data_IF_783796725389
#
_entry.id   IF_783796725389
#
_cell.length_a   1.000
_cell.length_b   1.000
_cell.length_c   1.000
_cell.angle_alpha   90.00
_cell.angle_beta   90.00
_cell.angle_gamma   90.00
#
_symmetry.space_group_name_H-M   'P 1'
#
loop_
_entity.id
_entity.type
_entity.pdbx_description
1 polymer ?
#
# COMPACT_ATOMS: atom_id res chain seq x y z
N UNK A 1 -9.22 9.11 7.44
CA UNK A 1 -7.93 8.91 7.21
C UNK A 1 -7.38 8.47 5.69
N UNK A 2 -6.22 8.79 4.95
CA UNK A 2 -6.02 8.32 3.61
C UNK A 2 -4.81 8.10 3.93
N UNK A 3 -4.38 6.97 4.41
CA UNK A 3 -2.94 5.88 3.82
C UNK A 3 -3.22 5.53 2.26
N UNK A 4 -2.28 5.69 2.22
CA UNK A 4 -1.53 5.66 0.25
C UNK A 4 0.40 5.96 0.52
N UNK A 5 1.06 5.29 -0.63
CA UNK A 5 2.28 5.40 -0.73
C UNK A 5 2.53 6.53 -0.78
N UNK A 6 1.81 8.03 -1.62
CA UNK A 6 2.36 9.11 -1.57
C UNK A 6 1.96 9.78 -0.17
N UNK A 7 1.94 9.21 0.45
CA UNK A 7 1.11 10.24 1.94
C UNK A 7 2.35 9.61 3.48
N UNK A 8 3.51 8.49 2.19
CA UNK A 8 4.34 7.92 3.72
C UNK A 8 5.56 8.75 2.96
N UNK A 9 6.19 9.60 3.90
CA UNK A 9 7.75 10.14 3.39
C UNK A 9 8.56 9.57 4.06
N UNK A 10 9.69 9.39 3.04
CA UNK A 10 11.38 8.74 4.33
C UNK A 10 12.73 9.64 3.47
N UNK A 11 13.11 10.18 3.98
CA UNK A 11 14.26 10.93 4.45
C UNK A 11 15.61 10.26 4.14
N UNK A 12 16.86 10.87 4.12
CA UNK A 12 17.96 10.69 3.45
C UNK A 12 18.47 9.37 5.14
N UNK A 13 18.22 9.93 6.55
CA UNK A 13 18.75 9.45 7.75
C UNK A 13 17.61 8.11 7.77
N UNK A 14 16.60 7.42 7.06
CA UNK A 14 15.93 6.31 7.09
C UNK A 14 15.03 6.68 7.77
N UNK A 15 14.16 7.86 8.49
CA UNK A 15 13.54 8.02 9.19
C UNK A 15 11.88 7.91 8.26
N UNK A 16 11.12 7.40 8.47
CA UNK A 16 9.68 7.16 7.72
C UNK A 16 8.47 8.06 8.45
N UNK A 17 7.78 8.84 7.78
CA UNK A 17 6.85 9.26 8.40
C UNK A 17 5.56 9.62 7.20
N UNK A 18 4.46 9.63 8.32
CA UNK A 18 2.99 9.86 7.46
C UNK A 18 2.70 11.31 7.89
N UNK A 19 2.46 11.46 6.14
CA UNK A 19 1.44 12.95 6.42
C UNK A 19 0.59 12.98 5.78
N UNK A 20 -0.10 14.54 5.24
CA UNK A 20 -1.38 14.60 5.28
C UNK A 20 -2.67 13.43 5.96
N UNK A 21 -2.61 14.32 7.15
CA UNK A 21 -3.72 13.43 7.40
C UNK A 21 -5.31 13.77 7.45
N UNK A 22 -5.16 14.56 6.50
CA UNK A 22 -6.78 14.99 5.61
C UNK A 22 -7.45 15.54 6.81
N UNK A 23 -8.47 16.41 6.12
CA UNK A 23 -9.48 16.97 6.79
C UNK A 23 -10.31 15.97 7.52
N UNK A 24 -10.15 15.69 9.10
CA UNK A 24 -11.01 13.80 9.44
C UNK A 24 -11.99 15.03 10.06
N UNK A 25 -13.12 14.67 9.55
CA UNK A 25 -14.52 14.88 10.28
C UNK A 25 -15.58 15.44 9.10
N UNK A 26 -15.57 15.78 7.70
CA UNK A 26 -16.84 15.75 7.69
C UNK A 26 -16.93 15.12 5.99
N UNK A 27 -17.72 13.84 6.14
CA UNK A 27 -18.33 13.16 5.29
C UNK A 27 -20.12 13.08 5.44
N UNK A 28 -20.08 14.55 4.85
CA UNK A 28 -21.73 14.93 4.65
C UNK A 28 -21.81 15.63 3.33
N UNK A 29 -21.85 15.18 2.14
CA UNK A 29 -22.37 16.08 1.26
C UNK A 29 -21.48 15.52 0.05
N UNK A 30 -20.82 14.70 0.10
CA UNK A 30 -19.61 14.52 -1.18
C UNK A 30 -19.04 13.55 -1.91
N UNK A 31 -20.19 12.05 -1.76
CA UNK A 31 -20.07 10.65 -2.73
C UNK A 31 -19.85 11.57 -4.44
N UNK A 32 -21.40 12.50 -4.51
CA UNK A 32 -21.21 13.22 -5.90
C UNK A 32 -20.16 14.11 -6.45
N UNK A 33 -19.58 14.57 -5.08
CA UNK A 33 -18.54 15.32 -5.54
C UNK A 33 -16.80 15.34 -5.70
N UNK A 34 -16.90 14.16 -4.80
CA UNK A 34 -15.56 13.26 -4.51
C UNK A 34 -15.23 12.86 -5.61
N UNK A 35 -16.24 11.94 -5.90
CA UNK A 35 -15.81 11.33 -7.67
C UNK A 35 -14.96 11.98 -8.85
N UNK A 36 -15.22 13.31 -8.56
CA UNK A 36 -14.26 14.50 -9.69
C UNK A 36 -13.19 15.22 -9.21
N UNK A 37 -12.74 14.91 -8.25
CA UNK A 37 -11.71 15.60 -7.46
C UNK A 37 -10.68 13.86 -6.49
N UNK A 38 -10.42 13.33 -7.20
CA UNK A 38 -9.91 12.15 -6.86
C UNK A 38 -10.10 10.84 -6.37
N UNK A 39 -10.65 9.97 -7.03
CA UNK A 39 -11.01 8.74 -6.33
C UNK A 39 -9.76 7.93 -5.50
N UNK A 40 -10.54 7.75 -4.37
CA UNK A 40 -9.07 6.72 -3.72
C UNK A 40 -9.19 5.56 -3.67
N UNK A 41 -8.37 5.04 -4.70
CA UNK A 41 -8.41 3.81 -4.93
C UNK A 41 -8.01 2.25 -3.75
N UNK A 42 -7.89 3.37 -2.17
CA UNK A 42 -7.66 2.39 -1.70
C UNK A 42 -8.91 2.21 -0.55
N UNK A 43 -10.00 2.66 -0.80
CA UNK A 43 -10.72 2.44 0.07
C UNK A 43 -11.54 1.15 0.44
N UNK A 44 -11.97 0.93 1.74
CA UNK A 44 -12.18 -0.24 2.23
C UNK A 44 -13.89 -0.06 1.71
N UNK A 45 -14.16 -1.32 1.87
CA UNK A 45 -15.76 -1.81 1.64
C UNK A 45 -16.79 -1.30 2.35
N UNK A 46 -16.61 -1.28 3.92
CA UNK A 46 -17.51 -0.91 4.48
C UNK A 46 -17.71 1.15 4.14
N UNK A 47 -17.15 1.62 3.52
CA UNK A 47 -16.92 2.95 3.59
C UNK A 47 -17.53 3.48 2.15
N UNK A 48 -17.43 2.38 1.21
CA UNK A 48 -18.80 2.25 -0.26
C UNK A 48 -19.86 2.20 0.16
N UNK A 49 -20.41 1.18 0.89
CA UNK A 49 -21.79 1.09 1.33
C UNK A 49 -22.70 2.38 1.81
N UNK A 50 -23.47 3.36 1.45
CA UNK A 50 -24.12 4.41 2.33
C UNK A 50 -25.08 3.33 3.68
N UNK A 51 -25.05 2.19 3.94
CA UNK A 51 -25.91 2.00 4.70
C UNK A 51 -25.12 1.57 6.18
N UNK A 52 -24.06 1.65 5.74
CA UNK A 52 -22.77 1.21 6.97
C UNK A 52 -21.98 2.98 7.41
N UNK A 53 -22.08 3.82 6.58
CA UNK A 53 -21.47 5.32 6.61
C UNK A 53 -22.02 5.64 7.67
N UNK A 54 -23.68 5.90 7.86
CA UNK A 54 -23.96 5.86 9.35
C UNK A 54 -23.15 5.88 10.76
N UNK A 55 -22.30 4.69 10.32
CA UNK A 55 -21.96 4.57 11.85
C UNK A 55 -21.09 5.27 12.38
N UNK A 56 -19.88 6.22 11.74
CA UNK A 56 -19.11 6.88 11.81
C UNK A 56 -18.02 6.29 11.28
N UNK A 57 -17.07 6.83 11.33
CA UNK A 57 -15.42 6.41 11.01
C UNK A 57 -14.95 5.53 11.69
N UNK A 58 -14.66 3.98 11.29
CA UNK A 58 -13.67 3.01 12.32
C UNK A 58 -12.30 3.60 11.35
N UNK A 59 -10.99 3.23 12.46
CA UNK A 59 -9.71 3.06 12.50
C UNK A 59 -9.49 1.93 11.43
N UNK A 60 -10.30 0.58 11.25
CA UNK A 60 -10.45 -0.26 10.55
C UNK A 60 -10.05 0.06 9.03
N UNK A 61 -10.87 1.02 8.42
CA UNK A 61 -10.77 1.30 7.17
C UNK A 61 -9.43 1.78 6.95
N UNK A 62 -9.24 2.68 7.55
CA UNK A 62 -7.25 3.03 7.62
C UNK A 62 -6.44 1.45 7.39
N UNK A 63 -6.92 0.29 8.27
CA UNK A 63 -6.14 -1.08 8.19
C UNK A 63 -6.47 -1.20 6.73
N UNK A 64 -7.43 -1.28 6.47
CA UNK A 64 -7.44 -2.18 5.29
C UNK A 64 -6.72 -0.94 3.66
N UNK A 65 -6.61 0.16 3.52
CA UNK A 65 -5.45 1.09 2.63
C UNK A 65 -4.31 1.07 3.10
N UNK A 66 -3.70 0.29 4.37
CA UNK A 66 -3.12 -0.15 4.64
C UNK A 66 -2.45 -1.39 4.20
N UNK A 67 -2.99 -2.35 4.11
CA UNK A 67 -3.09 -3.43 3.26
C UNK A 67 -2.92 -2.85 2.01
N UNK A 68 -3.81 -2.52 1.29
CA UNK A 68 -3.16 -2.16 -0.09
C UNK A 68 -2.12 -1.52 -0.56
N UNK A 69 -1.82 -0.66 0.09
CA UNK A 69 -0.57 0.38 0.40
C UNK A 69 0.64 -0.92 0.45
N UNK A 70 0.25 -1.80 1.14
CA UNK A 70 1.53 -2.77 1.73
C UNK A 70 1.99 -3.48 0.32
N UNK A 71 0.79 -4.07 -0.40
CA UNK A 71 0.49 -4.93 -1.41
C UNK A 71 1.60 -3.92 -3.16
N UNK A 72 0.95 -2.89 -3.08
CA UNK A 72 1.37 -2.13 -4.36
C UNK A 72 3.30 -1.72 -3.80
N UNK A 73 3.86 -1.14 -2.54
CA UNK A 73 4.93 -1.07 -1.90
C UNK A 73 5.57 -2.46 -2.28
N UNK A 74 5.18 -3.38 -2.07
CA UNK A 74 5.68 -4.64 -2.11
C UNK A 74 5.93 -5.32 -3.61
N UNK A 75 5.07 -5.37 -4.64
CA UNK A 75 5.23 -5.55 -5.58
C UNK A 75 5.55 -4.39 -6.71
N UNK A 76 5.30 -3.61 -6.61
CA UNK A 76 5.19 -1.90 -7.56
C UNK A 76 4.22 -1.89 -8.30
N UNK A 77 3.10 -2.76 -8.03
CA UNK A 77 1.96 -2.72 -8.72
C UNK A 77 0.44 -2.68 -7.91
N UNK A 78 -0.30 -1.82 -8.78
CA UNK A 78 -1.55 -1.30 -7.64
C UNK A 78 -2.21 -2.75 -8.31
N UNK A 79 -2.95 -3.46 -6.67
CA UNK A 79 -3.52 -4.48 -6.57
C UNK A 79 -5.09 -5.24 -7.32
N UNK A 80 -5.39 -3.77 -7.91
CA UNK A 80 -6.68 -4.17 -8.31
C UNK A 80 -6.40 -4.22 -10.27
N UNK A 81 -7.38 -4.47 -10.82
CA UNK A 81 -7.15 -4.60 -12.45
C UNK A 81 -7.92 -3.74 -12.79
N UNK A 82 -6.60 -2.93 -14.06
CA UNK A 82 -7.22 -1.37 -14.59
C UNK A 82 -8.57 -1.46 -14.84
N UNK A 83 -9.00 0.36 -14.50
CA UNK A 83 -10.27 0.58 -14.50
C UNK A 83 -10.62 1.62 -15.30
N UNK A 84 -11.48 1.72 -16.40
CA UNK A 84 -12.13 2.75 -16.78
C UNK A 84 -12.84 3.49 -16.48
N UNK A 85 -13.41 3.35 -14.84
CA UNK A 85 -14.03 4.41 -14.06
C UNK A 85 -14.01 3.78 -12.59
N UNK A 86 -13.74 5.30 -11.60
CA UNK A 86 -14.30 5.11 -10.30
C UNK A 86 -15.15 3.89 -9.93
N UNK A 87 -16.32 3.93 -10.42
CA UNK A 87 -17.73 3.17 -10.76
C UNK A 87 -17.25 1.68 -10.51
N UNK A 88 -16.35 1.45 -11.64
CA UNK A 88 -15.83 0.21 -11.72
C UNK A 88 -15.06 -0.55 -10.87
N UNK A 89 -13.76 0.90 -10.37
CA UNK A 89 -13.80 -0.06 -9.35
C UNK A 89 -14.02 -0.21 -7.60
N UNK A 90 -14.67 0.49 -7.52
CA UNK A 90 -15.63 0.42 -6.37
C UNK A 90 -16.67 -0.88 -6.58
N UNK A 91 -17.25 -0.77 -7.47
CA UNK A 91 -17.65 -2.01 -7.30
C UNK A 91 -16.69 -3.83 -7.96
N UNK A 92 -15.91 -3.56 -8.17
CA UNK A 92 -14.55 -4.44 -8.47
C UNK A 92 -14.37 -4.90 -6.57
N UNK A 93 -13.91 -3.68 -5.90
CA UNK A 93 -13.88 -4.01 -4.05
C UNK A 93 -14.53 -4.58 -3.23
N UNK A 94 -16.23 -4.09 -3.96
CA UNK A 94 -17.50 -4.87 -3.34
C UNK A 94 -17.52 -6.11 -3.68
N UNK A 95 -17.15 -6.60 -4.86
CA UNK A 95 -17.60 -7.64 -5.75
C UNK A 95 -16.94 -9.28 -5.57
N UNK A 96 -15.39 -8.63 -5.72
CA UNK A 96 -14.45 -9.83 -5.61
C UNK A 96 -13.63 -10.08 -4.25
N UNK A 97 -13.06 -10.96 -4.04
CA UNK A 97 -12.35 -11.31 -3.04
C UNK A 97 -11.39 -10.45 -2.99
N UNK A 98 -10.77 -10.08 -1.42
CA UNK A 98 -9.54 -8.66 -1.39
C UNK A 98 -8.51 -9.40 -1.75
N UNK A 99 -7.87 -8.31 -2.82
CA UNK A 99 -6.40 -8.64 -3.32
C UNK A 99 -5.46 -9.46 -2.00
N UNK A 100 -4.54 -10.36 -2.52
CA UNK A 100 -3.47 -11.12 -1.64
C UNK A 100 -2.33 -10.86 -2.26
N UNK A 101 -0.81 -11.06 -1.56
CA UNK A 101 0.41 -10.65 -1.35
C UNK A 101 0.55 -12.05 -2.59
N UNK A 102 1.52 -12.04 -3.46
CA UNK A 102 1.97 -13.40 -4.39
C UNK A 102 2.74 -14.11 -3.23
N UNK A 103 3.09 -15.41 -3.97
CA UNK A 103 3.93 -16.25 -2.99
C UNK A 103 5.34 -15.75 -3.04
N UNK A 104 5.97 -15.50 -4.66
CA UNK A 104 7.04 -14.34 -5.33
C UNK A 104 6.73 -13.44 -6.29
N UNK A 105 7.43 -12.52 -6.18
CA UNK A 105 7.62 -11.87 -7.06
C UNK A 105 7.92 -12.97 -8.53
N UNK A 106 6.95 -11.86 -9.43
CA UNK A 106 7.65 -12.46 -10.95
C UNK A 106 9.07 -12.34 -11.45
N UNK A 107 10.09 -13.09 -12.15
CA UNK A 107 11.14 -13.02 -11.97
C UNK A 107 11.77 -11.92 -13.22
N UNK A 108 12.34 -10.87 -12.40
CA UNK A 108 13.26 -10.23 -13.46
C UNK A 108 13.21 -10.53 -14.89
N UNK A 109 12.50 -9.83 -15.74
CA UNK A 109 12.84 -9.41 -16.99
C UNK A 109 14.39 -9.31 -17.07
N UNK A 110 15.39 -9.24 -18.00
CA UNK A 110 16.64 -8.93 -18.08
C UNK A 110 16.85 -7.19 -18.12
N UNK A 111 15.79 -6.52 -18.38
CA UNK A 111 15.94 -4.97 -18.41
C UNK A 111 15.74 -4.53 -16.74
N UNK A 112 15.33 -5.55 -15.73
CA UNK A 112 15.16 -5.22 -14.35
C UNK A 112 15.71 -5.33 -13.97
N UNK A 113 16.54 -6.85 -14.16
CA UNK A 113 17.91 -7.48 -13.63
C UNK A 113 18.81 -6.26 -13.62
N UNK A 114 18.97 -5.58 -14.16
CA UNK A 114 20.30 -4.34 -14.29
C UNK A 114 19.53 -3.19 -13.00
N UNK A 115 19.07 -3.41 -12.47
CA UNK A 115 18.33 -2.30 -11.56
C UNK A 115 18.55 -2.92 -10.22
N UNK A 116 17.91 -4.01 -9.80
CA UNK A 116 17.53 -4.99 -8.77
C UNK A 116 19.13 -5.60 -8.48
N UNK A 117 20.27 -6.04 -8.82
CA UNK A 117 20.84 -6.90 -8.59
C UNK A 117 22.06 -6.54 -8.12
N UNK A 118 21.98 -5.49 -7.21
CA UNK A 118 23.41 -5.13 -6.49
C UNK A 118 22.90 -5.00 -5.22
N UNK A 119 21.45 -5.17 -5.11
CA UNK A 119 21.12 -5.96 -3.01
C UNK A 119 21.21 -7.05 -2.86
N UNK A 120 22.12 -6.68 -2.27
CA UNK A 120 22.81 -8.35 -0.96
C UNK A 120 21.67 -9.38 -0.47
N UNK A 121 20.62 -8.53 -0.31
CA UNK A 121 19.57 -9.86 0.01
C UNK A 121 18.84 -10.50 -0.91
N UNK A 122 18.64 -9.65 -2.47
CA UNK A 122 17.63 -9.93 -3.23
C UNK A 122 18.47 -11.27 -4.19
N UNK A 123 18.54 -12.00 -3.46
CA UNK A 123 19.49 -13.60 -4.17
C UNK A 123 18.83 -13.94 -5.64
N UNK A 124 19.26 -14.19 -6.85
CA UNK A 124 18.90 -14.52 -7.99
C UNK A 124 18.04 -16.39 -7.04
N UNK A 125 16.68 -16.01 -7.53
CA UNK A 125 16.32 -17.64 -6.99
C UNK A 125 15.23 -17.41 -5.55
N UNK A 126 15.59 -16.39 -5.00
CA UNK A 126 14.94 -16.06 -3.80
C UNK A 126 14.23 -14.79 -3.56
N UNK A 127 13.13 -14.75 -4.09
CA UNK A 127 11.44 -13.88 -4.30
C UNK A 127 10.34 -14.14 -3.98
N UNK A 128 10.67 -15.04 -2.73
CA UNK A 128 8.97 -15.53 -1.93
C UNK A 128 9.02 -14.07 -0.87
N UNK A 129 7.82 -13.90 -0.33
CA UNK A 129 7.47 -13.52 0.45
C UNK A 129 7.21 -14.69 1.29
N UNK A 130 7.72 -13.76 2.96
CA UNK A 130 7.24 -14.18 4.00
C UNK A 130 5.82 -15.45 4.72
N UNK A 131 5.99 -16.03 5.04
CA UNK A 131 4.41 -16.45 5.02
C UNK A 131 3.66 -15.03 6.21
N UNK A 132 4.39 -14.63 7.11
CA UNK A 132 3.90 -13.73 7.80
C UNK A 132 3.96 -12.53 7.26
N UNK A 133 4.50 -11.77 6.16
CA UNK A 133 3.94 -11.16 5.68
C UNK A 133 2.87 -11.30 4.94
N UNK A 134 2.32 -12.63 3.95
CA UNK A 134 1.42 -12.49 3.79
C UNK A 134 0.12 -12.45 4.56
N UNK A 135 0.42 -13.05 5.73
CA UNK A 135 -0.29 -13.34 6.92
C UNK A 135 -0.75 -12.06 7.48
N UNK A 136 -0.01 -10.84 7.55
CA UNK A 136 0.20 -9.49 8.11
C UNK A 136 -0.67 -8.53 7.02
N UNK A 137 -0.84 -9.09 6.07
CA UNK A 137 -1.28 -8.15 4.91
C UNK A 137 -2.77 -8.80 4.78
N UNK A 138 -2.74 -9.69 4.61
CA UNK A 138 -4.38 -10.96 4.96
C UNK A 138 -5.18 -10.48 5.41
N UNK A 139 -4.04 -10.72 7.01
CA UNK A 139 -5.52 -9.84 8.12
C UNK A 139 -6.04 -8.51 7.59
N UNK A 140 -5.03 -7.59 7.58
CA UNK A 140 -5.33 -6.22 7.22
C UNK A 140 -6.71 -5.77 6.33
N UNK A 141 -6.85 -7.15 5.07
CA UNK A 141 -7.77 -6.86 3.92
C UNK A 141 -8.86 -7.75 4.31
N UNK A 142 -9.13 -8.35 5.31
CA UNK A 142 -10.59 -8.86 6.02
C UNK A 142 -11.54 -8.12 5.05
N UNK A 143 -12.52 -8.62 4.26
CA UNK A 143 -14.10 -7.64 3.56
C UNK A 143 -14.76 -7.69 4.79
N UNK A 144 -15.09 -8.22 5.47
CA UNK A 144 -15.41 -7.76 7.05
C UNK A 144 -15.02 -7.07 8.17
N UNK A 145 -15.08 -6.07 7.87
CA UNK A 145 -14.63 -5.20 8.95
C UNK A 145 -14.78 -5.83 10.67
N UNK A 146 -15.61 -6.29 10.69
CA UNK A 146 -15.31 -6.70 12.31
C UNK A 146 -14.61 -7.58 12.66
N UNK A 147 -14.20 -8.40 11.62
CA UNK A 147 -12.62 -9.17 11.88
C UNK A 147 -11.45 -8.95 11.33
N UNK A 148 -11.76 -7.93 11.17
CA UNK A 148 -9.88 -6.87 10.80
C UNK A 148 -9.65 -6.63 12.09
N UNK A 149 -8.69 -6.87 12.34
CA UNK A 149 -7.74 -6.07 13.47
C UNK A 149 -7.64 -4.59 13.31
N UNK A 150 -7.32 -3.85 14.80
CA UNK A 150 -7.12 -2.50 14.97
C UNK A 150 -5.99 -3.13 15.48
N UNK A 151 -5.33 -1.37 15.21
CA UNK A 151 -3.72 -1.09 15.50
C UNK A 151 -3.02 -2.05 16.64
N UNK A 152 -3.55 -2.74 17.34
CA UNK A 152 -3.01 -3.13 18.85
C UNK A 152 -2.86 -4.89 18.38
N UNK A 153 -3.86 -5.43 17.90
CA UNK A 153 -3.50 -6.85 17.59
C UNK A 153 -2.76 -6.81 15.98
N UNK A 154 -2.84 -5.97 15.62
CA UNK A 154 -1.54 -5.71 14.36
C UNK A 154 0.60 -5.56 14.99
N UNK A 155 0.04 -4.79 15.97
CA UNK A 155 1.24 -4.43 16.51
C UNK A 155 1.92 -5.68 17.28
N UNK A 156 1.15 -6.27 17.68
CA UNK A 156 1.46 -8.01 17.80
C UNK A 156 1.62 -8.83 17.46
N UNK A 157 1.44 -9.05 16.01
CA UNK A 157 1.59 -9.80 14.84
C UNK A 157 3.39 -10.18 14.48
N UNK A 158 3.38 -11.21 14.70
CA UNK A 158 4.80 -11.66 14.11
C UNK A 158 6.03 -10.88 13.24
N UNK A 159 5.00 -10.73 12.10
CA UNK A 159 5.74 -9.67 10.78
C UNK A 159 6.01 -8.45 11.55
N UNK A 160 5.42 -7.59 12.50
CA UNK A 160 5.52 -6.42 13.35
C UNK A 160 6.49 -6.38 14.13
N UNK A 161 6.62 -7.64 14.93
CA UNK A 161 7.54 -8.01 15.95
C UNK A 161 8.54 -7.90 15.36
N UNK A 162 9.17 -8.82 14.26
CA UNK A 162 10.17 -8.88 13.60
C UNK A 162 11.06 -7.88 13.25
N UNK A 163 9.75 -6.80 12.64
CA UNK A 163 10.80 -5.37 11.76
C UNK A 163 10.63 -4.82 12.98
N UNK A 164 10.79 -5.23 14.74
CA UNK A 164 11.38 -4.24 15.60
C UNK A 164 12.74 -4.98 16.24
N UNK A 165 12.97 -5.78 15.48
CA UNK A 165 13.83 -6.26 16.24
C UNK A 165 14.94 -6.38 14.91
N UNK A 166 15.05 -6.97 13.74
CA UNK A 166 15.82 -6.85 12.52
C UNK A 166 16.38 -5.68 12.14
N UNK A 167 17.63 -5.73 12.32
CA UNK A 167 18.89 -4.53 12.02
C UNK A 167 18.47 -4.65 10.32
N UNK A 168 17.57 -3.43 10.33
CA UNK A 168 17.57 -2.64 9.11
C UNK A 168 18.19 -1.47 8.56
N UNK A 169 18.83 -1.43 7.31
CA UNK A 169 19.79 0.10 7.30
C UNK A 169 18.83 0.23 6.31
N UNK A 170 17.82 1.35 6.58
CA UNK A 170 16.85 2.13 5.80
C UNK A 170 17.56 3.44 4.69
N UNK A 171 18.44 3.98 5.92
CA UNK A 171 19.23 5.05 4.91
C UNK A 171 19.60 5.08 4.27
N UNK A 172 20.87 3.52 4.63
CA UNK A 172 21.73 3.55 3.77
C UNK A 172 20.93 2.57 1.93
N UNK A 173 20.28 1.56 2.22
CA UNK A 173 18.98 1.25 1.27
C UNK A 173 18.42 2.64 0.36
N UNK A 174 17.76 3.68 0.88
CA UNK A 174 17.40 5.01 0.36
C UNK A 174 18.51 5.62 0.10
N UNK A 175 19.65 5.96 0.16
CA UNK A 175 20.09 6.55 -0.06
C UNK A 175 21.21 6.19 -1.92
N UNK A 176 21.40 4.31 -1.55
CA UNK A 176 21.68 4.02 -2.53
C UNK A 176 20.25 3.79 -4.23
N UNK A 177 19.30 3.96 -3.43
CA UNK A 177 18.18 4.19 -4.39
C UNK A 177 18.21 5.22 -5.01
N UNK A 178 17.93 6.23 -4.55
CA UNK A 178 17.96 7.50 -4.75
C UNK A 178 19.38 8.29 -5.64
N UNK A 179 21.17 7.53 -5.48
CA UNK A 179 22.16 7.49 -6.06
C UNK A 179 21.98 6.94 -7.55
N UNK A 180 20.89 6.34 -7.91
CA UNK A 180 20.76 5.92 -9.05
C UNK A 180 19.86 7.09 -9.95
N UNK A 181 19.24 7.68 -9.46
CA UNK A 181 18.57 8.84 -10.04
C UNK A 181 19.17 9.58 -10.58
N UNK A 182 18.94 9.97 -11.95
CA UNK A 182 19.72 11.29 -12.46
C UNK A 182 19.75 12.06 -12.21
N UNK A 183 20.76 12.92 -12.13
CA UNK A 183 20.78 14.17 -11.43
C UNK A 183 19.37 15.42 -12.17
N UNK A 184 19.05 15.33 -13.55
CA UNK A 184 17.94 16.11 -13.94
C UNK A 184 16.84 15.48 -14.00
N UNK A 185 16.56 14.11 -13.69
CA UNK A 185 15.01 13.39 -13.02
C UNK A 185 14.87 13.77 -11.57
N UNK A 186 13.39 13.49 -12.21
CA UNK A 186 12.91 13.80 -10.59
C UNK A 186 11.99 12.45 -10.55
N UNK A 187 12.26 11.47 -9.38
CA UNK A 187 12.02 10.54 -8.78
C UNK A 187 10.27 10.16 -9.80
N UNK A 188 8.89 10.90 -9.69
CA UNK A 188 8.09 11.14 -10.60
C UNK A 188 8.52 10.55 -12.25
N UNK A 189 9.15 11.34 -12.81
CA UNK A 189 9.71 11.11 -14.50
C UNK A 189 10.86 9.31 -14.07
N UNK A 190 10.91 8.86 -13.28
CA UNK A 190 11.25 7.55 -13.09
C UNK A 190 9.90 6.55 -12.86
N UNK A 191 8.85 6.85 -12.24
CA UNK A 191 7.57 5.96 -12.01
C UNK A 191 7.00 6.36 -13.22
N UNK A 192 6.48 5.20 -14.08
CA UNK A 192 5.37 5.56 -15.12
C UNK A 192 4.31 5.77 -14.43
N UNK A 193 3.41 6.90 -14.23
CA UNK A 193 2.88 7.74 -13.97
C UNK A 193 2.04 7.76 -14.26
N UNK A 194 2.22 6.93 -15.69
CA UNK A 194 0.84 6.66 -16.29
C UNK A 194 -0.39 5.43 -16.33
N UNK A 195 -0.12 4.97 -15.79
CA UNK A 195 -0.84 3.83 -14.87
C UNK A 195 -2.32 3.93 -13.80
N UNK A 196 -2.48 5.40 -13.74
CA UNK A 196 -3.35 5.50 -13.06
C UNK A 196 -4.70 6.17 -13.84
#
# INVERSE_FOLDING_TARGET
>A
VDVKPSNILIDREGRVKLCDFGISGQLVDSIAKSCEAGCKPYMAPERIHPDQTANGYDIRSDVWSFGITMIELATGEFPYPKWDSVFQLLTYVLKNDPPSVPECLPRPTATTEAVVLDDPVLKPGNWEFSSEFRDFVNQCLRRDFHERPKYQALKSHPFFRRALSDPVNVSQYFTAVLSKVPPNARLEDLVDMNDW
#
